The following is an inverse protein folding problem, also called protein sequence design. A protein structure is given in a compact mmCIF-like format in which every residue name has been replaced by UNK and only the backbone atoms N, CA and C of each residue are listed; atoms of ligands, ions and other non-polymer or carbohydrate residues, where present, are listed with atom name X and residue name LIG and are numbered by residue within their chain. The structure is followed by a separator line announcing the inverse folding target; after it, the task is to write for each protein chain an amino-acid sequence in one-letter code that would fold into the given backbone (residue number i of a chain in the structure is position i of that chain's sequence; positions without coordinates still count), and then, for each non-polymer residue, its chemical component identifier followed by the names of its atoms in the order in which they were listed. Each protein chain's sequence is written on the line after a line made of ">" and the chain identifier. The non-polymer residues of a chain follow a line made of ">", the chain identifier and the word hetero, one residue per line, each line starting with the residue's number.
data_IF_251313140647
#
_entry.id   IF_251313140647
#
_cell.length_a   1.000
_cell.length_b   1.000
_cell.length_c   1.000
_cell.angle_alpha   90.00
_cell.angle_beta   90.00
_cell.angle_gamma   90.00
#
_symmetry.space_group_name_H-M   'P 1'
#
loop_
_entity.id
_entity.type
_entity.pdbx_description
1 polymer ?
#
# COMPACT_ATOMS: atom_id res chain seq x y z
N UNK A 1 1.36 2.65 -1.37
CA UNK A 1 1.74 3.25 -2.52
C UNK A 1 2.09 4.95 -2.76
N UNK A 2 1.03 5.49 -1.88
CA UNK A 2 0.89 6.70 -2.12
C UNK A 2 1.81 7.42 -1.85
N UNK A 3 2.05 8.99 -2.73
CA UNK A 3 3.41 9.52 -2.89
C UNK A 3 3.69 10.22 -1.47
N UNK A 4 2.27 10.65 -0.81
CA UNK A 4 2.94 11.47 0.51
C UNK A 4 3.14 10.67 1.71
N UNK A 5 3.43 9.65 1.63
CA UNK A 5 3.92 8.82 2.42
C UNK A 5 5.85 8.67 2.44
N UNK A 6 5.91 9.08 0.75
CA UNK A 6 7.42 9.19 0.60
C UNK A 6 8.63 10.26 1.95
N UNK A 7 8.21 10.86 2.28
CA UNK A 7 9.35 11.15 3.39
C UNK A 7 9.34 11.08 4.45
N UNK A 8 7.57 10.61 5.04
CA UNK A 8 7.82 9.64 6.22
C UNK A 8 8.96 8.83 6.26
N UNK A 9 8.45 7.58 4.59
CA UNK A 9 9.09 6.11 4.87
C UNK A 9 10.63 6.81 4.98
N UNK A 10 10.91 7.25 4.12
CA UNK A 10 12.74 8.25 4.28
C UNK A 10 13.01 8.31 5.08
N UNK A 11 12.33 8.73 6.78
CA UNK A 11 12.85 8.88 7.77
C UNK A 11 12.97 7.43 9.14
N UNK A 12 12.03 6.52 8.00
CA UNK A 12 12.25 5.34 8.79
C UNK A 12 13.79 3.84 7.56
N UNK A 13 13.77 4.71 6.41
CA UNK A 13 14.85 3.63 6.10
C UNK A 13 16.29 3.66 6.62
N UNK A 14 16.82 2.60 6.76
CA UNK A 14 17.82 2.01 7.84
C UNK A 14 18.53 1.20 6.65
N UNK A 15 19.82 0.23 6.56
CA UNK A 15 20.46 -0.26 6.54
C UNK A 15 19.44 -2.46 6.84
N UNK A 16 18.66 -1.86 7.87
CA UNK A 16 17.76 -3.21 8.08
C UNK A 16 16.29 -3.35 7.91
N UNK A 17 15.76 -1.78 6.95
CA UNK A 17 14.77 -1.57 6.93
C UNK A 17 14.61 -2.23 5.80
N UNK A 18 13.44 -3.71 5.06
CA UNK A 18 12.91 -3.99 3.79
C UNK A 18 11.60 -2.97 3.59
N UNK A 19 11.36 -2.12 2.71
CA UNK A 19 9.90 -1.27 2.08
C UNK A 19 9.26 -2.44 1.19
N UNK A 20 8.14 -2.50 1.53
CA UNK A 20 7.18 -3.64 1.16
C UNK A 20 5.72 -2.54 0.80
N UNK A 21 5.37 -1.99 -0.03
CA UNK A 21 4.58 -0.85 -0.88
C UNK A 21 3.84 -1.38 -1.87
N UNK A 22 2.35 -1.48 -1.36
CA UNK A 22 0.97 -2.05 -2.45
C UNK A 22 -0.05 -0.82 -2.06
N UNK A 23 -1.08 -1.08 -2.89
CA UNK A 23 -2.31 -0.60 -2.63
C UNK A 23 -2.53 -1.54 -1.39
N UNK A 24 -3.41 0.09 -0.58
CA UNK A 24 -4.17 -0.35 1.01
C UNK A 24 -3.36 -1.21 1.59
N UNK A 25 -2.13 -0.81 1.81
CA UNK A 25 -0.93 -2.22 2.04
C UNK A 25 -1.66 -3.76 2.91
N UNK A 26 -2.01 -4.13 1.50
CA UNK A 26 -3.12 -5.30 1.52
C UNK A 26 -2.17 -6.68 1.51
N UNK A 27 -1.87 -7.32 2.22
CA UNK A 27 -1.56 -8.09 2.77
C UNK A 27 -1.32 -9.43 2.01
N UNK A 28 -3.08 -9.45 1.40
CA UNK A 28 -3.39 -11.13 0.43
C UNK A 28 -2.92 -10.76 -1.01
N UNK A 29 -2.89 -9.60 -1.18
CA UNK A 29 -1.85 -9.40 -2.52
C UNK A 29 -0.54 -9.57 -3.13
N UNK A 30 -0.19 -10.25 -1.56
CA UNK A 30 1.71 -9.77 -1.20
C UNK A 30 2.38 -11.68 -0.96
N UNK A 31 1.53 -12.24 -1.93
CA UNK A 31 1.72 -13.84 -1.94
C UNK A 31 3.10 -14.17 -2.16
N UNK A 32 3.56 -14.06 -3.19
CA UNK A 32 5.12 -14.03 -3.63
C UNK A 32 6.33 -12.61 -3.03
N UNK A 33 5.80 -12.29 -2.71
CA UNK A 33 7.10 -11.01 -1.99
C UNK A 33 7.19 -11.53 -0.45
N UNK A 34 5.66 -11.73 0.35
CA UNK A 34 5.85 -12.61 1.38
C UNK A 34 6.80 -13.56 1.56
N UNK A 35 6.27 -14.52 0.56
CA UNK A 35 7.34 -15.75 0.68
C UNK A 35 8.59 -15.61 0.04
N UNK A 36 9.19 -14.50 -0.41
CA UNK A 36 11.10 -14.06 -0.38
C UNK A 36 11.37 -13.20 0.75
N UNK A 37 10.77 -12.82 1.40
CA UNK A 37 11.34 -12.39 2.67
C UNK A 37 11.83 -13.75 3.42
N UNK A 38 13.07 -13.42 3.98
CA UNK A 38 13.81 -14.24 5.28
C UNK A 38 14.44 -13.57 6.21
N UNK A 39 14.84 -13.99 7.32
CA UNK A 39 15.12 -13.35 8.62
C UNK A 39 14.42 -12.34 8.81
N UNK A 40 12.80 -12.01 8.82
CA UNK A 40 12.67 -10.86 9.23
C UNK A 40 12.02 -11.33 10.64
N UNK A 41 12.55 -10.45 11.80
CA UNK A 41 12.10 -10.13 13.16
C UNK A 41 10.92 -9.28 13.16
N UNK A 42 10.78 -8.84 12.76
CA UNK A 42 9.26 -7.98 13.12
C UNK A 42 8.49 -6.94 11.73
N UNK A 43 7.05 -6.66 11.83
CA UNK A 43 6.55 -6.30 10.64
C UNK A 43 5.54 -5.00 10.86
N UNK A 44 5.88 -3.83 10.65
CA UNK A 44 4.84 -2.58 10.87
C UNK A 44 4.09 -2.65 9.70
N UNK A 45 2.85 -2.86 9.92
CA UNK A 45 1.72 -2.40 8.86
C UNK A 45 1.60 -1.03 8.85
N UNK A 46 1.77 -0.18 7.74
CA UNK A 46 1.77 1.24 7.79
C UNK A 46 0.45 1.57 7.28
N UNK A 47 -0.94 2.00 7.66
CA UNK A 47 -1.59 2.45 6.62
C UNK A 47 -2.04 4.01 6.68
N UNK A 48 -2.53 4.50 5.77
CA UNK A 48 -2.96 6.37 6.03
C UNK A 48 -4.02 6.49 6.01
N UNK A 49 -4.31 7.90 6.70
CA UNK A 49 -6.05 8.70 6.10
C UNK A 49 -6.03 8.80 4.18
N UNK A 50 -7.14 9.07 4.12
CA UNK A 50 -7.56 9.53 2.62
C UNK A 50 -6.89 8.29 1.50
N UNK A 51 -7.33 7.12 2.30
CA UNK A 51 -6.54 6.52 1.35
C UNK A 51 -7.42 6.05 -0.15
N UNK A 52 -6.42 6.35 -1.35
CA UNK A 52 -7.52 6.33 -2.82
C UNK A 52 -8.14 4.55 -2.62
N UNK A 53 -7.31 3.85 -1.96
CA UNK A 53 -7.26 2.26 -2.68
C UNK A 53 -8.91 1.78 -1.72
N UNK A 54 -8.73 2.31 -0.68
CA UNK A 54 -10.38 2.46 0.60
C UNK A 54 -11.13 3.26 0.37
N UNK A 55 -11.14 4.06 -0.54
CA UNK A 55 -12.31 4.70 -1.71
C UNK A 55 -12.85 3.44 -3.00
N UNK A 56 -12.16 2.74 -3.14
CA UNK A 56 -12.39 1.75 -4.12
C UNK A 56 -13.49 0.33 -3.11
N UNK A 57 -12.99 0.42 -1.86
CA UNK A 57 -13.30 -0.82 -1.27
C UNK A 57 -14.79 -0.37 -0.88
N UNK A 58 -15.00 0.94 -0.39
CA UNK A 58 -15.72 1.64 -0.07
C UNK A 58 -16.93 1.16 -0.62
N UNK A 59 -16.61 1.73 -2.11
CA UNK A 59 -17.28 1.84 -3.16
C UNK A 59 -18.13 0.74 -3.92
N UNK A 60 -16.96 -0.65 -3.95
CA UNK A 60 -17.79 -2.02 -3.92
C UNK A 60 -18.43 -2.25 -3.19
N UNK A 61 -18.44 -2.23 -1.72
CA UNK A 61 -19.14 -2.28 -0.82
C UNK A 61 -20.22 -2.02 -0.39
N UNK A 62 -20.75 -0.51 -1.04
CA UNK A 62 -21.95 -0.04 -1.54
C UNK A 62 -22.58 -0.72 -2.65
N UNK A 63 -22.18 -1.39 -3.03
CA UNK A 63 -22.83 -2.53 -4.25
C UNK A 63 -22.31 -1.99 -5.77
N UNK A 64 -21.45 -1.24 -6.16
CA UNK A 64 -20.83 -0.94 -7.14
C UNK A 64 -20.10 -2.24 -7.50
N UNK A 65 -19.88 -2.40 -8.90
CA UNK A 65 -19.05 -3.33 -10.13
C UNK A 65 -17.76 -3.77 -9.36
N UNK A 66 -17.52 -5.00 -8.83
CA UNK A 66 -16.42 -5.47 -8.50
C UNK A 66 -15.48 -6.28 -9.51
N UNK A 67 -14.59 -5.28 -10.40
CA UNK A 67 -14.00 -6.08 -11.29
C UNK A 67 -13.19 -7.34 -10.91
N UNK A 68 -12.94 -8.40 -11.19
CA UNK A 68 -12.21 -9.69 -11.36
C UNK A 68 -11.11 -9.56 -10.22
N UNK A 69 -10.22 -8.22 -11.22
CA UNK A 69 -8.59 -7.94 -10.44
C UNK A 69 -8.95 -7.25 -9.24
N UNK A 70 -9.68 -7.54 -8.61
CA UNK A 70 -9.69 -6.82 -7.46
C UNK A 70 -10.19 -7.41 -6.15
N UNK A 71 -10.64 -9.20 -6.66
CA UNK A 71 -10.96 -9.79 -6.14
C UNK A 71 -10.56 -10.41 -4.74
N UNK A 72 -9.31 -10.67 -4.83
CA UNK A 72 -8.36 -11.01 -3.66
C UNK A 72 -8.05 -9.69 -2.60
N UNK A 73 -7.96 -8.62 -3.20
CA UNK A 73 -7.86 -7.39 -2.59
C UNK A 73 -8.93 -6.67 -2.05
N UNK A 74 -9.69 -7.10 -1.97
CA UNK A 74 -11.56 -6.64 -1.64
C UNK A 74 -11.59 -7.63 -0.39
N UNK A 75 -11.07 -9.27 -0.23
CA UNK A 75 -11.41 -10.43 0.63
C UNK A 75 -11.05 -10.08 2.20
N UNK A 76 -10.03 -8.85 2.67
CA UNK A 76 -9.93 -8.87 4.04
C UNK A 76 -11.39 -7.65 4.00
N UNK A 77 -11.78 -6.69 3.44
CA UNK A 77 -12.62 -6.14 3.34
C UNK A 77 -14.33 -6.77 3.93
N UNK A 78 -14.48 -7.91 3.27
CA UNK A 78 -15.69 -8.62 2.77
C UNK A 78 -16.55 -8.58 4.42
N UNK A 79 -17.62 -7.76 4.39
CA UNK A 79 -18.64 -7.68 5.65
C UNK A 79 -18.64 -6.38 6.60
N UNK A 80 -17.57 -5.19 5.89
CA UNK A 80 -17.39 -4.34 6.56
C UNK A 80 -18.38 -3.36 6.06
N UNK A 81 -18.62 -2.16 6.88
CA UNK A 81 -19.22 -1.33 6.59
C UNK A 81 -19.17 -0.56 5.23
N UNK A 82 -19.78 0.03 4.83
CA UNK A 82 -19.39 1.01 3.44
C UNK A 82 -19.20 2.58 4.06
N UNK A 83 -18.49 2.79 4.88
CA UNK A 83 -17.57 4.09 6.05
C UNK A 83 -16.42 4.14 5.15
N UNK A 84 -15.55 4.51 4.76
CA UNK A 84 -14.73 5.26 4.38
C UNK A 84 -13.25 5.31 5.26
N UNK A 85 -14.12 6.15 6.70
CA UNK A 85 -13.32 6.11 7.78
C UNK A 85 -12.79 4.96 8.58
N UNK A 86 -14.22 4.29 8.69
CA UNK A 86 -14.02 3.04 9.07
C UNK A 86 -13.27 1.97 8.71
N UNK A 87 -13.39 2.20 7.34
CA UNK A 87 -12.62 0.74 6.72
C UNK A 87 -11.13 1.19 6.68
N UNK A 88 -10.87 2.89 6.83
CA UNK A 88 -9.37 3.60 6.90
C UNK A 88 -8.76 3.21 8.30
N UNK A 89 -9.52 3.03 9.55
CA UNK A 89 -9.50 2.42 10.99
C UNK A 89 -8.98 1.20 11.30
N UNK A 90 -9.76 0.35 10.16
CA UNK A 90 -9.53 -1.25 10.48
C UNK A 90 -8.71 -1.71 9.65
N UNK A 91 -8.11 -1.27 8.48
CA UNK A 91 -7.26 -1.81 7.57
C UNK A 91 -5.97 -2.37 7.84
N UNK A 92 -5.67 -1.24 8.88
CA UNK A 92 -4.01 -1.30 10.00
C UNK A 92 -4.19 -2.97 10.34
N UNK A 93 -5.32 -2.93 11.11
CA UNK A 93 -5.41 -4.08 11.90
C UNK A 93 -5.55 -5.57 11.33
N UNK A 94 -6.90 -4.98 10.15
CA UNK A 94 -6.98 -6.75 9.27
C UNK A 94 -5.81 -6.74 8.63
N UNK A 95 -5.18 -6.31 8.49
CA UNK A 95 -3.62 -6.46 7.43
C UNK A 95 -2.33 -7.24 8.40
N UNK A 96 -2.63 -6.55 10.09
CA UNK A 96 -2.04 -7.09 10.94
C UNK A 96 -1.94 -8.81 10.99
N UNK A 97 -3.58 -8.69 11.33
CA UNK A 97 -4.05 -9.65 11.34
C UNK A 97 -3.97 -11.47 10.29
N UNK A 98 -3.55 -10.67 9.11
CA UNK A 98 -3.39 -11.81 8.44
C UNK A 98 -1.65 -11.83 8.41
N UNK A 99 -0.64 -10.56 8.44
CA UNK A 99 0.61 -11.51 9.01
C UNK A 99 0.80 -12.18 10.07
N UNK A 100 0.03 -11.84 11.07
CA UNK A 100 0.02 -12.68 12.33
C UNK A 100 -0.29 -14.22 12.22
N UNK A 101 -1.08 -14.50 10.91
CA UNK A 101 -1.47 -15.40 10.72
C UNK A 101 -0.35 -16.37 9.37
N UNK A 102 0.28 -15.85 9.27
CA UNK A 102 1.38 -15.98 8.12
C UNK A 102 2.73 -16.19 8.64
N UNK A 103 3.13 -15.67 9.92
CA UNK A 103 4.31 -15.66 9.96
C UNK A 103 4.43 -15.25 11.69
N UNK A 104 5.84 -16.21 12.38
CA UNK A 104 5.43 -15.94 13.76
C UNK A 104 6.52 -14.59 14.10
N UNK A 105 6.24 -13.53 13.92
CA UNK A 105 7.16 -12.36 14.00
C UNK A 105 6.13 -11.30 14.76
N UNK A 106 6.55 -10.16 15.69
CA UNK A 106 6.53 -9.42 16.32
C UNK A 106 5.23 -8.47 14.95
N UNK A 107 4.57 -8.32 15.59
CA UNK A 107 3.22 -7.69 14.16
C UNK A 107 2.68 -6.16 14.87
N UNK A 108 3.54 -4.72 14.10
CA UNK A 108 2.59 -3.51 14.88
C UNK A 108 1.59 -3.37 13.69
N UNK A 109 1.10 -2.17 14.07
CA UNK A 109 -0.02 -1.59 13.44
C UNK A 109 -0.11 0.25 13.33
N UNK A 110 0.37 1.04 12.33
CA UNK A 110 0.24 2.20 12.46
C UNK A 110 -0.53 2.99 11.70
N UNK A 111 -1.23 4.06 11.56
CA UNK A 111 -2.45 4.60 11.20
C UNK A 111 -1.70 6.13 10.94
N UNK A 112 -0.88 6.36 9.92
CA UNK A 112 -0.65 7.76 9.59
C UNK A 112 -1.92 8.81 8.69
N UNK A 113 -1.79 9.96 9.56
CA UNK A 113 -2.39 11.30 9.60
C UNK A 113 -1.83 12.02 8.14
N UNK A 114 -2.54 11.42 6.97
CA UNK A 114 -1.96 12.17 5.92
C UNK A 114 -1.84 13.72 5.77
N UNK A 115 -3.03 14.58 6.37
CA UNK A 115 -3.11 15.82 6.83
C UNK A 115 -1.77 16.07 7.51
N UNK A 116 -1.33 15.90 8.61
CA UNK A 116 -0.20 16.01 9.16
C UNK A 116 1.08 16.14 8.13
N UNK A 117 1.35 15.02 6.71
CA UNK A 117 2.35 15.15 6.12
C UNK A 117 2.99 16.32 5.18
N UNK A 118 4.28 16.66 5.13
CA UNK A 118 4.41 17.65 4.14
C UNK A 118 4.52 17.26 2.40
N UNK A 119 4.12 17.48 1.99
CA UNK A 119 4.23 16.99 0.40
C UNK A 119 3.80 18.42 -0.56
N UNK A 120 4.28 17.71 -1.65
CA UNK A 120 3.87 19.46 -2.71
C UNK A 120 2.97 18.16 -3.93
N UNK A 121 2.23 19.51 -4.41
CA UNK A 121 1.84 19.02 -5.64
C UNK A 121 2.25 19.17 -6.84
N UNK A 122 3.00 17.95 -7.71
CA UNK A 122 3.61 18.51 -8.98
C UNK A 122 2.52 18.75 -10.14
N UNK A 123 1.71 18.35 -10.16
CA UNK A 123 0.57 18.09 -11.05
C UNK A 123 0.40 17.28 -11.89
N UNK A 124 1.59 16.39 -12.07
CA UNK A 124 2.24 15.12 -12.68
C UNK A 124 2.57 14.05 -11.85
N UNK A 125 1.74 12.77 -12.13
CA UNK A 125 1.91 11.56 -11.43
C UNK A 125 2.85 10.95 -12.50
N UNK A 126 3.22 9.92 -11.66
CA UNK A 126 3.64 8.34 -11.98
C UNK A 126 4.13 7.24 -10.55
N UNK A 127 3.98 6.16 -11.51
CA UNK A 127 4.01 4.97 -10.60
C UNK A 127 5.84 4.43 -10.55
N UNK A 128 6.06 3.88 -9.80
CA UNK A 128 7.73 3.86 -9.70
C UNK A 128 7.22 2.17 -9.39
N UNK A 129 7.67 0.98 -10.21
CA UNK A 129 8.34 -0.31 -9.49
C UNK A 129 9.11 -0.02 -8.96
N UNK A 130 9.07 -0.86 -7.99
CA UNK A 130 10.93 -1.18 -7.11
C UNK A 130 10.79 -2.65 -6.42
N UNK A 131 12.16 -3.54 -6.67
CA UNK A 131 12.01 -4.81 -5.75
C UNK A 131 11.95 -4.72 -4.12
N UNK A 132 10.97 -4.81 -3.50
CA UNK A 132 11.49 -5.09 -2.10
C UNK A 132 12.90 -4.61 -1.32
N UNK A 133 12.64 -3.34 -0.81
CA UNK A 133 14.27 -3.46 -0.37
C UNK A 133 14.24 -2.01 0.34
N UNK A 134 15.45 -1.67 1.24
CA UNK A 134 15.32 -0.29 1.97
C UNK A 134 15.56 1.01 1.00
N UNK A 135 15.61 0.67 -0.02
CA UNK A 135 15.37 1.90 -0.85
C UNK A 135 14.08 2.84 -1.17
N UNK A 136 14.71 4.49 -1.20
CA UNK A 136 13.63 5.06 -1.52
C UNK A 136 13.96 5.82 -3.00
N UNK A 137 12.62 6.44 -2.84
CA UNK A 137 12.60 7.81 -4.10
C UNK A 137 13.32 8.44 -4.12
N UNK A 138 14.05 9.02 -5.14
CA UNK A 138 15.31 10.09 -5.39
C UNK A 138 14.36 11.21 -4.78
N UNK A 139 15.10 12.08 -4.31
CA UNK A 139 14.43 13.30 -3.43
C UNK A 139 14.34 14.60 -4.49
N UNK A 140 14.17 14.63 -5.85
CA UNK A 140 13.85 15.45 -6.58
C UNK A 140 12.68 14.85 -7.30
N UNK A 141 12.04 13.63 -7.28
CA UNK A 141 11.11 12.63 -7.37
C UNK A 141 9.76 12.37 -6.15
N UNK A 142 10.04 12.91 -5.26
CA UNK A 142 9.46 12.14 -3.55
C UNK A 142 8.46 12.69 -3.80
N UNK A 143 8.13 13.74 -4.15
CA UNK A 143 6.44 14.20 -4.05
C UNK A 143 5.41 13.65 -5.37
N UNK A 144 5.80 13.09 -6.68
CA UNK A 144 5.38 13.29 -7.57
C UNK A 144 4.85 11.63 -7.57
N UNK A 145 6.07 10.57 -7.08
CA UNK A 145 6.15 9.31 -7.66
C UNK A 145 5.17 8.24 -6.47
N UNK A 146 3.83 7.53 -6.76
CA UNK A 146 3.45 6.62 -6.48
C UNK A 146 4.50 5.51 -6.59
N UNK A 147 4.90 4.22 -5.07
CA UNK A 147 6.00 3.64 -5.42
C UNK A 147 5.05 1.79 -4.96
N UNK A 148 4.87 1.28 -6.38
CA UNK A 148 4.59 -0.21 -6.03
C UNK A 148 5.99 -1.30 -5.54
N UNK A 149 6.38 -1.56 -4.59
CA UNK A 149 7.74 -1.83 -4.19
C UNK A 149 7.14 -3.63 -3.56
N UNK A 150 7.07 -4.48 -4.65
CA UNK A 150 6.54 -5.86 -4.69
C UNK A 150 7.54 -6.70 -5.31
N UNK A 151 7.26 -7.88 -5.70
CA UNK A 151 7.24 -8.94 -6.41
C UNK A 151 6.73 -8.70 -8.01
N UNK A 152 7.26 -9.18 -8.75
CA UNK A 152 6.25 -8.32 -9.99
C UNK A 152 5.07 -9.46 -10.33
N UNK A 153 4.60 -10.39 -9.52
CA UNK A 153 3.35 -11.59 -9.42
C UNK A 153 2.54 -10.94 -8.81
N UNK A 154 2.55 -9.74 -8.07
CA UNK A 154 2.05 -9.57 -7.10
C UNK A 154 1.47 -7.90 -7.47
N UNK A 155 1.25 -7.58 -8.80
CA UNK A 155 1.58 -6.06 -9.10
C UNK A 155 0.37 -5.77 -9.79
N UNK A 156 -0.47 -6.65 -10.37
CA UNK A 156 -2.07 -6.69 -11.15
C UNK A 156 -2.92 -5.63 -10.56
N UNK A 157 -3.21 -5.79 -9.06
CA UNK A 157 -4.00 -4.98 -8.58
C UNK A 157 -3.91 -3.65 -8.28
N UNK A 158 -2.13 -3.51 -7.47
CA UNK A 158 -1.66 -2.41 -8.08
C UNK A 158 -1.81 -1.23 -9.15
N UNK A 159 -1.65 -1.80 -10.42
CA UNK A 159 -1.81 -1.88 -11.64
C UNK A 159 -3.09 -0.64 -12.04
N UNK A 160 -4.24 -1.99 -11.36
CA UNK A 160 -5.29 -1.72 -11.72
C UNK A 160 -5.94 -0.27 -11.04
N UNK A 161 -5.38 -0.14 -10.01
CA UNK A 161 -5.80 0.97 -8.74
C UNK A 161 -5.52 2.18 -9.22
N UNK A 162 -3.99 1.97 -9.19
CA UNK A 162 -3.15 3.22 -9.89
C UNK A 162 -3.46 3.30 -11.59
N UNK A 163 -3.82 2.98 -11.76
CA UNK A 163 -4.70 3.14 -13.23
C UNK A 163 -5.95 3.80 -12.95
N UNK A 164 -6.96 3.29 -12.90
CA UNK A 164 -8.07 3.55 -12.78
C UNK A 164 -8.53 4.24 -11.45
N UNK A 165 -7.95 4.68 -10.63
CA UNK A 165 -8.45 5.26 -9.54
C UNK A 165 -7.67 6.33 -9.57
N UNK A 166 -6.14 6.46 -9.26
CA UNK A 166 -5.52 7.33 -8.96
C UNK A 166 -5.38 7.90 -10.28
N UNK A 167 -5.38 7.68 -11.37
CA UNK A 167 -5.38 8.08 -12.53
C UNK A 167 -3.87 8.66 -13.11
N UNK A 168 -3.29 7.55 -12.90
CA UNK A 168 -1.27 7.45 -13.00
C UNK A 168 -1.46 6.73 -14.48
N UNK A 169 -1.11 7.56 -15.46
CA UNK A 169 -0.57 7.18 -16.79
C UNK A 169 1.08 6.63 -16.92
N UNK A 170 1.93 7.28 -16.24
CA UNK A 170 3.35 6.94 -16.49
C UNK A 170 3.66 6.08 -15.44
N UNK A 171 4.63 4.72 -15.80
CA UNK A 171 4.91 3.60 -15.25
C UNK A 171 6.57 3.72 -15.37
N UNK A 172 7.39 3.79 -14.46
CA UNK A 172 8.83 3.63 -14.49
C UNK A 172 8.96 2.21 -13.36
N UNK A 173 10.15 1.55 -14.30
CA UNK A 173 10.25 0.58 -13.50
C UNK A 173 12.04 0.65 -13.43
N UNK A 174 12.53 0.31 -12.00
CA UNK A 174 13.75 0.01 -11.20
C UNK A 174 14.60 -0.88 -11.48
#
# INVERSE_FOLDING_TARGET
>A
MDRRLNRYLQGMASGQTVFVRNAGANVATLKDTLGSLEGVESVTIITHTDCGAMGVVEQVLRGNDRPDDLAEFMRPFIGLRPDRDEIERENGELQADAVRKMMDVEVKSILVNTGTLRYESTGRYRALFMRPSGNTVPKERVDSTYVIQNSPGDRSTDIYIARNFLKIREFDQE
#
